data_IF_017190642892
#
_entry.id   IF_017190642892
#
_cell.length_a   1.000
_cell.length_b   1.000
_cell.length_c   1.000
_cell.angle_alpha   90.00
_cell.angle_beta   90.00
_cell.angle_gamma   90.00
#
_symmetry.space_group_name_H-M   'P 1'
#
loop_
_entity.id
_entity.type
_entity.pdbx_description
1 polymer ?
#
# COMPACT_ATOMS: atom_id res chain seq x y z
N UNK A 1 15.68 26.78 10.86
CA UNK A 1 14.87 26.64 9.62
C UNK A 1 15.52 25.80 8.60
N UNK A 2 15.41 24.85 7.78
CA UNK A 2 16.53 24.07 6.58
C UNK A 2 15.71 24.34 5.17
N UNK A 3 16.72 24.81 4.78
CA UNK A 3 16.15 25.20 3.07
C UNK A 3 16.29 23.89 2.47
N UNK A 4 15.31 23.00 1.55
CA UNK A 4 15.17 22.29 0.95
C UNK A 4 14.64 22.77 -0.72
N UNK A 5 16.09 22.55 -1.49
CA UNK A 5 15.16 22.89 -2.88
C UNK A 5 14.47 21.95 -3.24
N UNK A 6 13.55 22.38 -4.55
CA UNK A 6 12.41 21.52 -5.48
C UNK A 6 13.41 20.27 -6.25
N UNK A 7 14.56 20.70 -7.15
CA UNK A 7 15.03 19.82 -7.30
C UNK A 7 15.72 18.79 -6.32
N UNK A 8 15.86 18.65 -5.23
CA UNK A 8 16.26 17.79 -4.62
C UNK A 8 15.20 16.12 -4.63
N UNK A 9 13.82 17.17 -4.04
CA UNK A 9 12.55 16.45 -3.97
C UNK A 9 12.24 15.78 -4.89
N UNK A 10 12.55 16.52 -6.34
CA UNK A 10 11.89 15.74 -7.68
C UNK A 10 12.80 14.57 -8.42
N UNK A 11 14.29 14.69 -7.73
CA UNK A 11 15.34 13.42 -7.98
C UNK A 11 14.79 12.14 -6.63
N UNK A 12 14.57 12.63 -5.85
CA UNK A 12 14.46 11.40 -4.83
C UNK A 12 12.55 10.49 -5.41
N UNK A 13 12.16 11.90 -5.56
CA UNK A 13 10.74 10.81 -6.12
C UNK A 13 10.94 10.24 -7.43
N UNK A 14 11.43 10.40 -8.54
CA UNK A 14 11.44 9.76 -9.67
C UNK A 14 12.19 8.45 -9.43
N UNK A 15 13.70 8.28 -8.29
CA UNK A 15 14.56 7.46 -7.78
C UNK A 15 13.55 6.38 -7.02
N UNK A 16 12.85 6.70 -6.53
CA UNK A 16 11.82 5.87 -5.42
C UNK A 16 10.72 5.46 -6.31
N UNK A 17 10.10 5.98 -7.45
CA UNK A 17 8.86 5.67 -7.81
C UNK A 17 9.46 4.16 -8.95
N UNK A 18 10.89 4.21 -9.88
CA UNK A 18 11.54 3.20 -10.31
C UNK A 18 12.26 2.38 -9.08
N UNK A 19 12.89 2.50 -8.15
CA UNK A 19 12.84 1.31 -7.12
C UNK A 19 12.14 0.54 -6.44
N UNK A 20 10.56 1.75 -6.07
CA UNK A 20 9.10 0.84 -5.57
C UNK A 20 8.99 -0.21 -6.60
N UNK A 21 9.10 0.02 -7.98
CA UNK A 21 8.59 -0.79 -9.08
C UNK A 21 9.52 -2.06 -9.36
N UNK A 22 10.67 -1.84 -8.93
CA UNK A 22 11.87 -2.42 -9.70
C UNK A 22 12.30 -3.82 -8.50
N UNK A 23 12.34 -3.67 -7.41
CA UNK A 23 12.32 -3.88 -5.95
C UNK A 23 11.29 -3.76 -5.12
N UNK A 24 10.55 -5.23 -4.35
CA UNK A 24 10.05 -5.16 -3.10
C UNK A 24 11.21 -4.75 -2.08
N UNK A 25 10.27 -4.56 -0.55
CA UNK A 25 11.12 -4.74 0.82
C UNK A 25 11.56 -5.57 1.02
N UNK A 26 12.83 -5.88 1.72
CA UNK A 26 13.11 -7.19 2.52
C UNK A 26 12.30 -7.64 3.39
N UNK A 27 11.61 -7.26 3.96
CA UNK A 27 10.15 -7.76 5.11
C UNK A 27 9.17 -8.08 4.21
N UNK A 28 8.97 -7.80 3.08
CA UNK A 28 7.88 -8.51 1.64
C UNK A 28 8.29 -9.89 1.18
N UNK A 29 9.68 -9.76 1.00
CA UNK A 29 10.66 -10.67 0.12
C UNK A 29 10.61 -12.30 1.56
N UNK A 30 10.89 -11.59 2.42
CA UNK A 30 10.84 -12.74 3.62
C UNK A 30 9.66 -13.12 3.86
N UNK A 31 8.32 -12.21 3.86
CA UNK A 31 7.07 -12.69 4.06
C UNK A 31 6.34 -13.63 2.73
N UNK A 32 6.86 -13.36 1.27
CA UNK A 32 6.49 -14.27 -0.02
C UNK A 32 7.54 -16.15 0.53
N UNK A 33 8.69 -16.02 0.58
CA UNK A 33 9.65 -16.64 1.05
C UNK A 33 8.87 -17.80 2.17
N UNK A 34 8.82 -17.15 3.17
CA UNK A 34 7.89 -17.78 4.55
C UNK A 34 6.82 -18.19 3.86
N UNK A 35 6.09 -17.84 2.95
CA UNK A 35 4.51 -18.34 2.62
C UNK A 35 4.90 -19.53 2.14
N UNK A 36 5.82 -19.37 0.54
CA UNK A 36 6.24 -20.40 -0.15
C UNK A 36 6.74 -22.13 0.68
N UNK A 37 7.32 -21.38 2.04
CA UNK A 37 7.55 -22.89 2.61
C UNK A 37 6.52 -23.38 3.65
N UNK A 38 5.11 -22.45 3.87
CA UNK A 38 4.29 -22.73 4.60
C UNK A 38 2.78 -23.45 4.04
N UNK A 39 3.12 -22.76 2.67
CA UNK A 39 2.03 -23.43 1.55
C UNK A 39 1.96 -24.85 1.21
N UNK A 40 0.64 -25.69 1.90
CA UNK A 40 0.92 -26.98 1.58
C UNK A 40 -0.06 -27.10 0.23
N UNK A 41 -0.71 -26.46 0.03
CA UNK A 41 -1.26 -26.39 -1.63
C UNK A 41 -0.54 -26.89 -2.49
N UNK A 42 -0.32 -27.66 -3.47
CA UNK A 42 0.67 -27.85 -4.15
C UNK A 42 1.15 -27.19 -5.75
N UNK A 43 -0.45 -26.43 -5.85
CA UNK A 43 -0.65 -25.31 -6.99
C UNK A 43 -0.24 -23.91 -6.25
N UNK A 44 -0.37 -23.69 -4.73
CA UNK A 44 -0.01 -22.94 -4.30
C UNK A 44 0.84 -22.36 -4.40
N UNK A 45 1.52 -23.71 -3.73
CA UNK A 45 3.44 -24.05 -3.68
C UNK A 45 3.96 -23.59 -5.55
N UNK A 46 3.14 -23.78 -6.54
CA UNK A 46 4.23 -23.69 -7.65
C UNK A 46 3.89 -22.61 -7.65
N UNK A 47 3.41 -21.31 -7.73
CA UNK A 47 2.82 -19.69 -8.15
C UNK A 47 3.43 -19.21 -6.72
N UNK A 48 3.90 -19.66 -6.09
CA UNK A 48 4.51 -18.74 -4.84
C UNK A 48 6.15 -19.02 -5.38
N UNK A 49 6.46 -19.93 -5.50
CA UNK A 49 7.70 -20.09 -6.39
C UNK A 49 7.76 -19.42 -7.61
N UNK A 50 6.83 -19.35 -8.51
CA UNK A 50 6.93 -18.37 -9.88
C UNK A 50 7.14 -17.01 -9.01
N UNK A 51 6.26 -16.57 -8.30
CA UNK A 51 6.55 -15.10 -7.37
C UNK A 51 7.56 -14.73 -7.07
N UNK A 52 8.43 -15.60 -6.63
CA UNK A 52 10.01 -15.41 -6.36
C UNK A 52 10.81 -15.75 -6.77
N UNK A 53 10.45 -16.36 -8.26
CA UNK A 53 11.36 -16.62 -9.57
C UNK A 53 11.28 -14.58 -10.45
N UNK A 54 9.92 -14.64 -10.53
CA UNK A 54 9.81 -13.40 -11.02
C UNK A 54 10.39 -11.90 -10.12
N UNK A 55 10.44 -12.34 -9.00
CA UNK A 55 11.35 -11.09 -8.54
C UNK A 55 12.87 -10.85 -8.46
N UNK A 56 13.41 -12.45 -8.60
CA UNK A 56 14.69 -12.38 -9.08
C UNK A 56 14.97 -11.62 -10.54
N UNK A 57 14.14 -12.31 -11.36
CA UNK A 57 14.80 -11.54 -12.87
C UNK A 57 13.89 -10.25 -12.87
N UNK A 58 13.32 -9.67 -12.18
CA UNK A 58 12.52 -8.38 -12.06
C UNK A 58 13.79 -7.22 -11.61
N UNK A 59 15.00 -8.04 -10.82
CA UNK A 59 15.94 -7.26 -9.82
C UNK A 59 16.86 -7.23 -11.20
N UNK A 60 17.56 -8.82 -11.55
CA UNK A 60 18.74 -8.60 -12.31
C UNK A 60 18.34 -8.07 -13.79
N UNK A 61 17.30 -8.04 -14.48
CA UNK A 61 16.72 -7.50 -15.58
C UNK A 61 16.63 -6.09 -15.61
N UNK A 62 16.55 -5.48 -14.40
CA UNK A 62 15.91 -4.27 -14.22
C UNK A 62 14.71 -3.70 -14.80
N UNK A 63 13.85 -4.75 -14.82
CA UNK A 63 12.51 -4.53 -15.31
C UNK A 63 11.52 -4.10 -14.09
N UNK A 64 10.19 -3.94 -14.39
CA UNK A 64 8.80 -3.91 -13.07
C UNK A 64 8.72 -5.48 -12.96
N UNK A 65 8.46 -5.27 -11.82
CA UNK A 65 8.03 -6.93 -11.15
C UNK A 65 6.52 -7.39 -11.94
N UNK A 66 5.61 -5.84 -12.19
CA UNK A 66 4.46 -6.48 -12.63
C UNK A 66 4.15 -5.19 -13.79
N UNK A 67 3.08 -5.68 -14.52
CA UNK A 67 2.88 -4.88 -15.47
C UNK A 67 1.70 -3.56 -15.12
N UNK A 68 1.49 -3.87 -13.92
CA UNK A 68 0.32 -2.66 -13.14
C UNK A 68 1.85 -2.10 -12.19
N UNK A 69 1.90 -0.86 -12.25
CA UNK A 69 2.74 -0.24 -11.94
C UNK A 69 2.60 0.66 -11.10
N UNK A 70 1.33 0.66 -11.43
CA UNK A 70 0.00 1.80 -10.36
C UNK A 70 0.15 2.59 -10.82
N UNK A 71 -0.72 3.86 -9.82
CA UNK A 71 -1.12 4.92 -9.52
C UNK A 71 0.26 5.77 -8.48
N UNK A 72 1.05 6.48 -8.81
CA UNK A 72 1.79 7.13 -7.45
C UNK A 72 0.69 7.43 -5.92
N UNK A 73 0.90 6.96 -5.05
CA UNK A 73 0.46 7.45 -3.60
C UNK A 73 1.58 7.93 -3.23
N UNK A 74 1.87 9.22 -2.91
CA UNK A 74 2.88 9.98 -1.66
C UNK A 74 2.68 10.10 -0.78
N UNK A 75 3.31 9.88 0.42
CA UNK A 75 2.76 10.45 1.68
C UNK A 75 3.94 11.52 2.21
N UNK A 76 3.94 12.58 1.85
CA UNK A 76 5.21 13.55 2.33
C UNK A 76 4.72 14.58 4.01
N UNK A 77 5.76 13.53 4.90
CA UNK A 77 5.92 14.40 5.94
C UNK A 77 6.84 15.52 6.33
N UNK A 78 6.45 16.31 6.03
CA UNK A 78 7.48 17.77 6.30
C UNK A 78 6.95 18.67 7.54
N UNK A 79 8.50 18.70 8.15
CA UNK A 79 8.62 19.12 8.84
C UNK A 79 8.68 20.89 8.98
N UNK A 80 8.20 21.20 10.13
CA UNK A 80 7.32 22.81 10.49
C UNK A 80 8.62 23.96 10.31
N UNK A 81 10.02 23.51 10.79
CA UNK A 81 10.98 23.90 10.59
C UNK A 81 11.86 24.35 9.13
N UNK A 82 11.31 23.60 8.21
CA UNK A 82 11.77 23.39 6.49
C UNK A 82 10.68 24.70 5.71
N UNK A 83 11.82 25.12 5.04
CA UNK A 83 11.41 25.81 4.00
C UNK A 83 12.08 25.31 2.44
N UNK A 84 11.19 25.07 1.73
CA UNK A 84 10.63 24.66 0.08
C UNK A 84 10.72 26.04 -0.59
N UNK A 85 12.59 25.50 -1.07
CA UNK A 85 13.04 26.48 -2.47
C UNK A 85 13.01 26.13 -3.77
N UNK A 86 12.82 26.87 -4.73
CA UNK A 86 12.61 26.90 -5.87
C UNK A 86 11.51 26.87 -6.76
N UNK A 87 10.11 26.21 -6.35
CA UNK A 87 8.63 26.05 -6.64
C UNK A 87 8.25 25.42 -5.56
N UNK A 88 6.83 24.96 -6.08
CA UNK A 88 6.04 24.18 -5.58
C UNK A 88 6.50 22.91 -4.79
N UNK A 89 6.38 22.25 -3.82
CA UNK A 89 6.37 20.81 -3.19
C UNK A 89 5.24 20.17 -4.26
N UNK A 90 4.17 20.53 -4.31
CA UNK A 90 2.96 19.40 -5.48
C UNK A 90 4.03 19.47 -7.09
N UNK A 91 4.28 20.25 -7.25
CA UNK A 91 4.98 20.61 -8.83
C UNK A 91 6.28 19.13 -8.91
N UNK A 92 7.24 19.78 -7.72
CA UNK A 92 8.11 18.97 -7.32
C UNK A 92 8.16 17.85 -7.79
N UNK A 93 7.07 16.87 -6.83
CA UNK A 93 6.46 15.67 -6.60
C UNK A 93 5.95 15.11 -7.63
N UNK A 94 5.13 15.90 -8.71
CA UNK A 94 4.36 15.14 -9.85
C UNK A 94 5.81 15.55 -10.83
N UNK A 95 6.52 16.21 -11.01
CA UNK A 95 7.52 16.51 -11.82
C UNK A 95 8.92 15.09 -11.56
N UNK A 96 8.85 14.44 -10.57
CA UNK A 96 8.99 13.11 -10.09
C UNK A 96 8.69 12.29 -10.51
N UNK A 97 7.24 11.74 -10.35
CA UNK A 97 6.91 10.48 -11.16
C UNK A 97 6.50 10.96 -12.44
N UNK A 98 6.42 12.13 -12.81
CA UNK A 98 6.44 12.30 -14.46
C UNK A 98 8.18 11.53 -15.09
N UNK A 99 8.87 12.31 -14.50
CA UNK A 99 10.61 11.26 -14.39
C UNK A 99 10.74 10.03 -14.38
N UNK A 100 10.17 9.59 -13.40
CA UNK A 100 10.28 8.06 -12.89
C UNK A 100 9.44 7.50 -13.29
N UNK A 101 8.28 7.51 -14.10
CA UNK A 101 7.31 7.07 -14.97
C UNK A 101 8.06 6.82 -16.19
N UNK A 102 8.16 7.88 -16.91
CA UNK A 102 9.01 7.52 -18.43
C UNK A 102 10.22 6.96 -18.18
N UNK A 103 11.40 7.59 -17.50
CA UNK A 103 12.63 7.60 -17.76
C UNK A 103 12.97 5.85 -17.19
N UNK A 104 11.78 5.47 -16.08
CA UNK A 104 11.79 3.65 -15.94
C UNK A 104 10.99 3.06 -16.12
N UNK A 105 10.54 3.15 -17.76
CA UNK A 105 9.65 2.57 -18.57
C UNK A 105 8.57 2.07 -17.55
N UNK A 106 7.90 2.83 -16.86
CA UNK A 106 6.93 2.25 -15.68
C UNK A 106 5.34 2.66 -16.81
N UNK A 107 4.33 1.57 -16.54
CA UNK A 107 3.34 1.63 -17.29
C UNK A 107 2.16 3.15 -16.88
N UNK A 108 2.21 4.00 -17.62
CA UNK A 108 1.10 5.07 -18.02
C UNK A 108 0.09 4.94 -17.97
N UNK A 109 -0.74 4.63 -16.24
CA UNK A 109 -1.90 3.96 -16.45
C UNK A 109 -3.04 5.64 -15.66
N UNK A 110 -2.63 6.74 -15.54
CA UNK A 110 -3.30 7.56 -14.96
C UNK A 110 -4.09 8.21 -16.12
N UNK A 111 -5.68 8.53 -16.28
CA UNK A 111 -6.62 9.75 -17.39
C UNK A 111 -6.90 10.52 -16.25
N UNK A 112 -7.09 11.84 -17.32
CA UNK A 112 -6.93 12.70 -16.73
C UNK A 112 -8.88 12.97 -16.42
N UNK A 113 -9.58 12.33 -17.13
CA UNK A 113 -10.90 12.67 -15.81
C UNK A 113 -11.38 11.19 -16.90
N UNK A 114 -12.37 10.49 -15.09
CA UNK A 114 -12.51 9.82 -14.92
C UNK A 114 -13.70 8.81 -15.68
N UNK A 115 -14.36 9.44 -16.61
CA UNK A 115 -15.69 9.70 -17.45
C UNK A 115 -15.22 9.32 -19.19
N UNK A 116 -14.22 10.82 -19.40
CA UNK A 116 -13.46 10.78 -20.78
C UNK A 116 -12.43 9.98 -21.05
N UNK A 117 -11.75 9.31 -20.02
CA UNK A 117 -10.63 8.36 -19.81
C UNK A 117 -9.11 8.88 -20.57
N UNK A 118 -8.84 9.81 -21.09
CA UNK A 118 -8.15 10.17 -22.12
C UNK A 118 -6.39 10.21 -21.32
N UNK A 119 -5.72 9.68 -21.41
CA UNK A 119 -4.62 9.03 -20.98
C UNK A 119 -3.69 10.56 -20.48
N UNK A 120 -3.20 10.69 -19.72
CA UNK A 120 -2.18 11.43 -19.16
C UNK A 120 -0.74 11.57 -19.50
N UNK A 121 -0.66 10.57 -20.14
CA UNK A 121 0.80 10.03 -21.02
C UNK A 121 2.05 9.59 -20.13
N UNK A 122 1.96 10.31 -18.84
CA UNK A 122 2.93 10.68 -17.82
C UNK A 122 3.04 9.97 -16.56
N UNK A 123 1.48 9.63 -16.08
CA UNK A 123 1.15 8.76 -14.79
C UNK A 123 0.88 9.95 -13.54
N UNK A 124 0.75 11.05 -14.35
CA UNK A 124 0.58 12.23 -13.42
C UNK A 124 -1.19 12.90 -13.25
N UNK A 125 -1.93 12.97 -12.69
CA UNK A 125 -1.32 13.35 -10.84
C UNK A 125 -1.08 12.32 -10.17
N UNK A 126 -0.27 12.70 -9.29
CA UNK A 126 0.35 11.54 -7.80
C UNK A 126 -1.19 12.28 -7.01
N UNK A 127 -1.63 10.69 -6.20
CA UNK A 127 -2.01 11.24 -4.97
C UNK A 127 -1.76 11.70 -3.73
N UNK A 128 -0.90 13.06 -3.62
CA UNK A 128 -0.46 13.49 -2.44
C UNK A 128 -1.23 13.53 -1.20
N UNK A 129 -0.50 13.18 -0.31
CA UNK A 129 -1.18 13.79 1.12
C UNK A 129 -0.17 14.09 2.18
N UNK A 130 -0.30 14.90 2.79
CA UNK A 130 0.80 15.93 3.07
C UNK A 130 0.31 16.19 5.01
N UNK A 131 1.16 16.07 5.21
CA UNK A 131 1.10 16.16 7.00
C UNK A 131 2.65 17.04 7.62
N UNK A 132 2.21 18.10 8.57
CA UNK A 132 3.26 19.09 9.33
C UNK A 132 4.02 18.19 10.38
N UNK A 133 4.87 17.71 10.89
CA UNK A 133 5.43 17.21 11.99
C UNK A 133 6.31 18.48 12.62
N UNK A 134 6.76 18.28 13.68
CA UNK A 134 8.04 18.84 14.01
C UNK A 134 8.98 18.06 13.84
N UNK A 135 10.55 19.37 13.44
CA UNK A 135 11.38 19.13 13.17
C UNK A 135 11.61 19.86 11.74
N UNK A 136 12.97 19.63 11.22
CA UNK A 136 13.64 20.50 9.82
C UNK A 136 13.95 19.05 8.73
N UNK A 137 13.21 17.82 8.78
CA UNK A 137 13.35 16.99 7.83
C UNK A 137 12.31 16.66 7.34
N UNK A 138 12.29 16.60 5.84
CA UNK A 138 10.96 16.12 5.00
C UNK A 138 11.25 14.27 5.00
N UNK A 139 10.31 13.53 5.12
CA UNK A 139 10.07 11.71 5.39
C UNK A 139 9.11 12.41 4.05
N UNK A 140 9.39 10.96 2.94
CA UNK A 140 8.97 11.03 1.51
C UNK A 140 8.54 9.55 2.01
N UNK A 141 7.14 8.94 1.56
CA UNK A 141 7.10 7.46 0.77
C UNK A 141 6.28 7.27 -0.30
N UNK A 142 6.53 7.18 -1.33
CA UNK A 142 6.24 6.76 -2.75
C UNK A 142 5.89 5.19 -2.60
N UNK A 143 4.15 4.65 -2.78
CA UNK A 143 3.88 3.93 -2.63
C UNK A 143 2.85 3.57 -4.02
N UNK A 144 3.60 3.01 -5.43
CA UNK A 144 2.56 3.24 -6.42
C UNK A 144 1.98 1.69 -6.05
N UNK A 145 0.53 1.87 -6.50
CA UNK A 145 -0.71 1.31 -5.98
C UNK A 145 -1.31 0.61 -7.24
N UNK A 146 -0.90 -0.31 -7.26
CA UNK A 146 -2.07 -1.42 -8.55
C UNK A 146 -3.82 -1.36 -8.18
N UNK A 147 -4.30 -1.05 -9.28
CA UNK A 147 -5.34 -0.55 -9.22
C UNK A 147 -6.27 -2.11 -9.29
N UNK A 148 -5.95 -3.19 -9.32
CA UNK A 148 -6.82 -4.81 -9.81
C UNK A 148 -7.16 -4.78 -7.78
N UNK A 149 -6.07 -4.60 -7.41
CA UNK A 149 -6.21 -4.78 -5.57
C UNK A 149 -7.24 -4.01 -4.87
N UNK A 150 -6.84 -2.11 -5.53
CA UNK A 150 -7.35 -0.98 -5.01
C UNK A 150 -8.47 -0.91 -5.30
N UNK A 151 -9.12 -1.78 -6.26
CA UNK A 151 -10.40 -1.60 -6.95
C UNK A 151 -11.17 -2.57 -5.50
N UNK A 152 -10.58 -3.40 -4.98
CA UNK A 152 -11.61 -4.52 -3.83
C UNK A 152 -11.35 -3.52 -2.42
N UNK A 153 -11.12 -3.05 -2.30
CA UNK A 153 -10.76 -2.04 -1.15
C UNK A 153 -12.68 -1.45 -0.84
N UNK A 154 -13.07 -1.79 0.84
CA UNK A 154 -14.41 -1.37 1.12
C UNK A 154 -13.88 -0.04 2.27
N UNK A 155 -15.08 0.48 2.57
CA UNK A 155 -14.82 1.59 3.34
C UNK A 155 -16.89 0.81 4.10
N UNK A 156 -16.88 0.61 5.37
CA UNK A 156 -17.45 0.24 6.17
C UNK A 156 -18.10 1.26 6.93
N UNK A 157 -19.48 1.70 7.28
CA UNK A 157 -19.88 2.45 8.62
C UNK A 157 -20.62 2.10 9.26
N UNK A 158 -19.96 1.51 10.30
CA UNK A 158 -20.22 0.33 11.43
C UNK A 158 -21.08 1.30 12.39
N UNK A 159 -21.64 0.58 13.35
CA UNK A 159 -22.88 1.08 14.71
C UNK A 159 -21.52 0.97 15.33
N UNK A 160 -21.39 1.86 17.02
CA UNK A 160 -20.44 1.27 18.14
C UNK A 160 -20.94 0.18 18.77
N UNK A 161 -22.52 -0.45 18.86
CA UNK A 161 -22.84 -1.45 19.19
C UNK A 161 -22.39 -2.93 18.61
N UNK A 162 -21.98 -2.36 16.93
CA UNK A 162 -21.19 -3.82 16.23
C UNK A 162 -19.78 -4.01 17.02
N UNK A 163 -19.10 -3.37 17.65
CA UNK A 163 -18.11 -3.51 18.62
C UNK A 163 -16.57 -4.01 17.48
N UNK A 164 -15.86 -4.57 18.09
CA UNK A 164 -14.67 -5.12 17.63
C UNK A 164 -15.17 -6.40 16.55
N UNK A 165 -15.93 -7.32 17.43
CA UNK A 165 -16.56 -8.36 16.30
C UNK A 165 -16.91 -7.85 14.97
N UNK A 166 -18.09 -6.83 15.08
CA UNK A 166 -18.18 -6.21 13.90
C UNK A 166 -17.10 -5.80 12.88
N UNK A 167 -16.13 -5.41 13.49
CA UNK A 167 -14.60 -4.85 12.57
C UNK A 167 -14.42 -6.10 12.09
N UNK A 168 -13.97 -7.08 12.96
CA UNK A 168 -13.58 -8.19 12.35
C UNK A 168 -14.04 -8.93 11.40
N UNK A 169 -15.31 -8.75 11.54
CA UNK A 169 -16.37 -9.76 10.21
C UNK A 169 -16.47 -8.75 9.36
N UNK A 170 -16.19 -6.94 9.29
CA UNK A 170 -16.21 -6.48 8.12
C UNK A 170 -15.12 -6.63 7.22
N UNK A 171 -13.74 -6.65 7.92
CA UNK A 171 -12.61 -7.06 6.98
C UNK A 171 -12.29 -8.38 6.56
N UNK A 172 -12.87 -9.43 6.92
CA UNK A 172 -12.81 -10.35 6.79
C UNK A 172 -13.78 -10.96 5.69
N UNK A 173 -15.00 -9.81 5.82
CA UNK A 173 -15.98 -10.06 4.42
C UNK A 173 -15.65 -9.11 2.96
N UNK A 174 -14.86 -8.38 3.31
CA UNK A 174 -14.23 -7.38 2.28
C UNK A 174 -12.90 -8.44 1.47
N UNK A 175 -12.05 -8.60 2.48
CA UNK A 175 -11.31 -10.02 1.86
C UNK A 175 -11.70 -11.00 0.99
N UNK A 176 -13.14 -12.11 1.48
CA UNK A 176 -13.71 -12.94 0.94
C UNK A 176 -14.28 -12.18 -0.03
N UNK A 177 -14.70 -10.87 -0.27
CA UNK A 177 -15.22 -9.91 -1.64
C UNK A 177 -14.62 -10.17 -2.46
N UNK A 178 -12.98 -9.64 -1.97
CA UNK A 178 -12.02 -9.35 -2.94
C UNK A 178 -11.92 -10.47 -3.72
N UNK A 179 -11.40 -11.70 -3.28
CA UNK A 179 -11.38 -13.28 -3.74
C UNK A 179 -9.86 -13.27 -4.60
N UNK A 180 -10.11 -13.99 -5.61
CA UNK A 180 -8.79 -13.78 -6.77
C UNK A 180 -8.72 -12.32 -7.41
N UNK A 181 -9.64 -11.23 -6.97
CA UNK A 181 -9.31 -10.25 -7.78
C UNK A 181 -8.60 -9.06 -7.19
N UNK A 182 -7.95 -9.76 -6.30
CA UNK A 182 -6.79 -8.90 -5.55
C UNK A 182 -5.54 -9.42 -5.43
N UNK A 183 -5.41 -10.39 -6.17
CA UNK A 183 -4.11 -11.31 -6.52
C UNK A 183 -3.47 -11.52 -5.29
N UNK A 184 -4.04 -12.33 -4.84
CA UNK A 184 -3.41 -12.96 -3.31
C UNK A 184 -2.31 -13.56 -3.96
N UNK A 185 -1.37 -13.77 -2.45
CA UNK A 185 -1.54 -13.17 -0.93
C UNK A 185 -1.44 -11.69 -1.02
N UNK A 186 -2.66 -11.75 -0.40
CA UNK A 186 -2.61 -10.00 -0.17
C UNK A 186 -2.04 -9.53 1.53
N UNK A 187 -1.94 -8.12 1.24
CA UNK A 187 -1.05 -7.38 2.21
C UNK A 187 -2.66 -6.63 2.63
N UNK A 188 -3.42 -6.37 3.49
CA UNK A 188 -4.34 -5.75 3.93
C UNK A 188 -4.16 -4.69 5.09
N UNK A 189 -4.16 -3.65 4.58
CA UNK A 189 -4.55 -2.52 5.33
C UNK A 189 -5.77 -1.95 6.49
N UNK A 190 -5.66 -1.89 6.89
CA UNK A 190 -6.86 -1.14 7.63
C UNK A 190 -6.63 -0.12 8.65
N UNK A 191 -7.99 1.26 8.78
CA UNK A 191 -8.33 2.30 9.16
C UNK A 191 -9.16 1.88 10.25
N UNK A 192 -9.41 2.16 11.60
CA UNK A 192 -10.75 1.96 12.30
C UNK A 192 -10.25 3.34 12.77
N UNK A 193 -11.68 3.94 12.86
CA UNK A 193 -11.68 5.39 13.58
C UNK A 193 -11.80 6.47 13.10
N UNK A 194 -11.42 7.52 13.71
CA UNK A 194 -11.72 9.02 12.71
C UNK A 194 -13.27 9.23 12.20
N UNK A 195 -12.99 9.77 11.06
CA UNK A 195 -14.30 9.81 9.99
C UNK A 195 -14.09 9.30 8.76
N UNK A 196 -14.92 9.20 7.52
CA UNK A 196 -15.27 8.23 6.54
C UNK A 196 -13.53 8.67 6.05
N UNK A 197 -13.14 9.52 5.95
CA UNK A 197 -11.65 9.80 4.80
C UNK A 197 -11.12 9.91 5.80
N UNK A 198 -10.82 9.58 7.06
CA UNK A 198 -9.31 9.56 8.26
C UNK A 198 -9.14 8.04 8.00
N UNK A 199 -10.50 7.08 8.21
CA UNK A 199 -10.40 5.76 8.18
C UNK A 199 -9.74 5.56 6.96
N UNK A 200 -10.31 6.05 5.73
CA UNK A 200 -9.76 5.76 4.18
C UNK A 200 -8.25 6.23 4.18
N UNK A 201 -7.55 6.91 4.39
CA UNK A 201 -6.23 7.50 4.82
C UNK A 201 -5.31 6.78 5.62
N UNK A 202 -5.60 5.92 6.89
CA UNK A 202 -5.09 5.11 7.12
C UNK A 202 -5.21 4.04 6.86
N UNK A 203 -6.18 3.38 6.55
CA UNK A 203 -5.83 2.07 5.73
C UNK A 203 -5.26 2.14 4.03
N UNK A 204 -4.94 3.09 3.47
CA UNK A 204 -3.52 3.33 2.75
C UNK A 204 -2.25 2.79 3.63
N UNK A 205 -2.11 4.03 4.35
CA UNK A 205 -1.03 4.45 5.20
C UNK A 205 -0.69 2.83 5.66
N UNK A 206 -1.44 2.17 6.76
CA UNK A 206 -1.36 1.18 6.95
C UNK A 206 -0.68 -0.52 5.89
N UNK A 207 -1.12 0.03 4.53
CA UNK A 207 -0.03 -0.87 3.55
C UNK A 207 1.44 -0.29 3.54
N UNK A 208 1.86 1.21 4.41
CA UNK A 208 3.67 0.80 4.13
C UNK A 208 4.26 0.75 5.21
N UNK A 209 3.49 0.13 6.39
CA UNK A 209 3.50 -1.02 7.65
C UNK A 209 4.88 -1.98 7.21
N UNK A 210 5.41 -2.36 7.87
CA UNK A 210 6.38 -3.21 7.62
C UNK A 210 6.12 -4.63 7.72
N UNK A 211 5.81 -5.45 6.94
CA UNK A 211 5.02 -6.64 6.96
C UNK A 211 5.89 -7.70 8.66
N UNK A 212 5.37 -8.19 9.38
CA UNK A 212 5.77 -8.44 10.19
C UNK A 212 5.84 -7.86 11.27
N UNK A 213 5.41 -6.53 11.48
CA UNK A 213 5.61 -5.54 12.69
C UNK A 213 3.46 -5.55 12.62
N UNK A 214 3.74 -4.99 14.28
CA UNK A 214 2.28 -5.41 14.89
C UNK A 214 1.74 -3.84 15.28
N UNK A 215 1.08 -3.62 15.83
CA UNK A 215 0.24 -2.38 16.54
C UNK A 215 0.77 -2.13 17.65
N UNK A 216 1.41 -1.36 18.33
CA UNK A 216 1.80 -0.86 19.70
C UNK A 216 0.80 -1.14 20.25
N UNK A 217 -0.74 -1.55 20.12
CA UNK A 217 -1.54 -1.52 20.77
C UNK A 217 -1.80 -2.81 21.67
N UNK A 218 -1.39 -3.55 22.21
CA UNK A 218 -1.98 -5.08 22.02
C UNK A 218 -3.17 -5.64 22.21
N UNK A 219 -4.38 -4.83 21.91
CA UNK A 219 -5.66 -5.50 21.68
C UNK A 219 -5.72 -4.94 20.14
N UNK A 220 -5.12 -4.39 18.92
CA UNK A 220 -4.88 -3.76 18.39
C UNK A 220 -4.27 -5.27 17.52
N UNK A 221 -3.06 -5.65 18.21
CA UNK A 221 -2.47 -6.69 17.75
C UNK A 221 -2.86 -8.14 17.50
N UNK A 222 -3.88 -8.00 18.80
CA UNK A 222 -4.13 -9.30 18.97
C UNK A 222 -5.02 -9.46 17.78
N UNK A 223 -5.76 -8.32 17.13
CA UNK A 223 -7.06 -8.20 16.67
C UNK A 223 -6.05 -8.45 14.93
N UNK A 224 -5.03 -7.83 14.86
CA UNK A 224 -4.31 -8.41 13.06
C UNK A 224 -4.43 -9.70 13.18
N UNK A 225 -3.43 -10.39 14.73
CA UNK A 225 -3.31 -11.84 14.83
C UNK A 225 -4.72 -12.56 14.19
N UNK A 226 -5.97 -12.43 14.97
CA UNK A 226 -6.91 -13.01 14.56
C UNK A 226 -7.55 -12.47 13.45
N UNK A 227 -7.45 -11.87 13.23
CA UNK A 227 -7.84 -11.37 11.17
C UNK A 227 -7.03 -12.27 10.19
N UNK A 228 -5.74 -11.66 10.33
CA UNK A 228 -4.76 -12.95 9.39
C UNK A 228 -5.27 -13.91 9.65
N UNK A 229 -5.35 -14.84 10.89
CA UNK A 229 -5.50 -16.39 10.98
C UNK A 229 -7.55 -16.76 10.27
N UNK A 230 -8.07 -15.83 10.19
CA UNK A 230 -9.38 -15.86 9.75
C UNK A 230 -9.56 -15.59 7.99
N UNK A 231 -8.41 -14.92 8.27
CA UNK A 231 -8.34 -14.53 6.13
C UNK A 231 -7.55 -15.75 5.47
N UNK A 232 -6.44 -15.81 6.06
CA UNK A 232 -5.78 -17.04 5.68
C UNK A 232 -6.76 -18.63 5.90
N UNK A 233 -8.37 -18.62 6.92
CA UNK A 233 -8.65 -19.76 7.02
C UNK A 233 -9.96 -19.62 6.06
N UNK A 234 -9.98 -18.58 5.07
CA UNK A 234 -10.78 -18.22 4.04
C UNK A 234 -10.18 -19.57 2.75
N UNK A 235 -9.81 -19.98 2.60
CA UNK A 235 -8.69 -20.88 1.66
C UNK A 235 -8.50 -20.34 0.13
N UNK A 236 -8.71 -19.23 -0.12
CA UNK A 236 -8.20 -18.22 -1.34
C UNK A 236 -7.32 -18.90 -1.88
N UNK A 237 -6.42 -18.77 -0.89
CA UNK A 237 -4.93 -19.24 -1.37
C UNK A 237 -4.50 -17.98 -2.70
N UNK A 238 -3.12 -19.02 -2.96
CA UNK A 238 -2.09 -17.73 -3.70
C UNK A 238 -2.88 -17.51 -5.33
N UNK A 239 -2.84 -16.42 -5.72
CA UNK A 239 -3.60 -16.18 -7.25
C UNK A 239 -4.77 -16.47 -7.09
N UNK A 240 -5.73 -16.87 -5.95
CA UNK A 240 -6.83 -17.34 -5.91
C UNK A 240 -7.50 -18.48 -6.47
N UNK A 241 -6.46 -19.68 -6.30
CA UNK A 241 -6.38 -21.03 -7.04
C UNK A 241 -6.53 -22.01 -5.69
N UNK A 242 -6.98 -21.47 -4.59
CA UNK A 242 -7.05 -22.54 -3.23
C UNK A 242 -5.27 -22.67 -2.33
N UNK A 243 -5.13 -22.53 -1.20
CA UNK A 243 -4.16 -22.63 -0.43
C UNK A 243 -4.35 -22.20 0.77
N UNK A 244 -3.32 -22.15 1.62
CA UNK A 244 -3.10 -21.95 2.92
C UNK A 244 -2.88 -20.26 3.65
N UNK A 245 -2.35 -19.41 2.25
CA UNK A 245 -1.62 -18.29 2.16
C UNK A 245 -2.00 -17.19 1.25
N UNK A 246 -3.59 -16.85 2.01
CA UNK A 246 -4.69 -15.79 1.79
C UNK A 246 -3.76 -14.47 1.81
N UNK A 247 -3.39 -14.08 2.53
CA UNK A 247 -2.84 -12.61 3.22
C UNK A 247 -1.44 -13.34 3.72
N UNK A 248 -0.65 -12.13 3.54
CA UNK A 248 0.88 -12.04 4.09
C UNK A 248 0.69 -11.39 5.43
N UNK A 249 -0.34 -9.96 5.90
CA UNK A 249 -0.22 -9.13 6.51
C UNK A 249 -1.16 -8.91 6.74
N UNK A 250 -1.88 -8.50 8.45
CA UNK A 250 -2.85 -7.56 8.08
C UNK A 250 -2.52 -6.24 9.29
N UNK A 251 -2.45 -5.21 8.79
CA UNK A 251 -2.10 -3.80 9.19
C UNK A 251 -3.36 -3.14 10.05
N UNK A 252 -3.42 -2.59 10.96
CA UNK A 252 -4.44 -1.73 11.52
C UNK A 252 -3.82 -0.96 12.32
N UNK A 253 -4.16 0.53 11.77
CA UNK A 253 -4.07 2.03 12.17
C UNK A 253 -5.60 2.30 13.09
N UNK A 254 -5.74 3.14 13.98
CA UNK A 254 -6.54 3.21 14.83
C UNK A 254 -6.76 5.02 15.52
N UNK A 255 -7.36 5.57 15.31
CA UNK A 255 -8.04 6.72 15.20
C UNK A 255 -8.85 7.33 16.61
N UNK A 256 -9.23 8.30 17.08
CA UNK A 256 -9.93 8.70 18.08
C UNK A 256 -11.68 8.86 17.30
N UNK A 257 -12.47 8.42 17.45
CA UNK A 257 -13.64 8.72 16.72
C UNK A 257 -15.04 9.25 17.55
N UNK A 258 -15.99 9.73 16.81
CA UNK A 258 -17.08 10.51 17.16
C UNK A 258 -18.15 9.23 17.66
N UNK A 259 -18.60 9.68 19.37
CA UNK A 259 -19.05 8.54 20.28
C UNK A 259 -20.37 7.72 19.35
N UNK A 260 -20.64 7.93 18.10
CA UNK A 260 -21.97 7.61 17.66
C UNK A 260 -21.44 6.92 15.76
N UNK A 261 -20.25 6.48 16.15
CA UNK A 261 -19.88 6.08 14.95
C UNK A 261 -18.37 5.21 15.05
N UNK A 262 -18.39 4.35 14.27
CA UNK A 262 -17.55 3.24 13.88
C UNK A 262 -16.99 2.88 12.26
N UNK A 263 -16.46 3.92 12.13
CA UNK A 263 -15.86 3.68 10.62
C UNK A 263 -14.69 2.46 10.27
N UNK A 264 -14.55 1.91 9.36
CA UNK A 264 -13.53 0.89 9.27
C UNK A 264 -13.33 0.67 7.67
N UNK A 265 -12.76 0.93 7.11
CA UNK A 265 -11.86 1.33 5.73
C UNK A 265 -10.88 0.20 6.45
N UNK A 266 -11.08 -1.01 5.14
CA UNK A 266 -10.12 -2.00 4.72
C UNK A 266 -9.38 -1.43 2.79
N UNK A 267 -8.23 -1.38 2.54
CA UNK A 267 -7.27 -1.55 1.48
C UNK A 267 -6.66 -2.77 1.00
N UNK A 268 -7.07 -3.05 0.36
CA UNK A 268 -6.35 -4.42 -0.47
C UNK A 268 -5.21 -4.38 -1.13
N UNK A 269 -4.19 -4.48 -0.90
CA UNK A 269 -2.43 -4.74 -2.00
C UNK A 269 -2.62 -6.27 -2.21
N UNK A 270 -1.81 -5.95 -3.30
CA UNK A 270 -1.86 -8.09 -3.95
C UNK A 270 -0.20 -7.99 -3.09
N UNK A 271 -0.16 -9.39 -3.74
CA UNK A 271 1.64 -9.78 -3.24
C UNK A 271 2.71 -8.73 -3.63
N UNK A 272 2.25 -7.62 -4.68
CA UNK A 272 3.44 -6.75 -5.02
C UNK A 272 2.87 -5.34 -4.33
N UNK A 273 2.82 -5.49 -2.39
CA UNK A 273 2.93 -4.33 -1.94
C UNK A 273 4.36 -3.92 -1.68
N UNK A 274 4.29 -2.78 -2.61
CA UNK A 274 5.58 -1.98 -2.85
C UNK A 274 5.87 -0.08 -1.83
N UNK A 275 6.78 -0.02 -2.05
CA UNK A 275 6.98 1.83 -1.26
C UNK A 275 8.27 1.75 -1.11
N UNK A 276 8.71 2.90 -1.35
CA UNK A 276 9.87 3.49 -1.59
C UNK A 276 9.88 4.59 -0.01
N UNK A 277 10.65 4.58 0.83
CA UNK A 277 11.10 5.56 2.09
C UNK A 277 12.59 6.82 1.79
N UNK A 278 12.14 7.45 1.57
CA UNK A 278 13.33 8.62 2.29
C UNK A 278 12.96 9.61 3.33
N UNK A 279 14.61 10.12 3.79
CA UNK A 279 14.75 11.24 4.35
C UNK A 279 15.48 11.73 4.13
N UNK A 280 14.94 13.43 3.52
CA UNK A 280 15.63 14.64 3.27
C UNK A 280 15.80 15.75 4.42
#
# INVERSE_FOLDING_TARGET
>A
MRNVHVSEITRNIKEMCIEANYYLSDDMKNALYKAADQEENPLGCQILNQLKENLAIAGEEQIPICQDTGMAVVFAEVGQDVHIEGGSLADAINKGVHDGYVEGYLRKSVVNDPFIRENTKDNTPAVIHYSIVPGENIKLTVAPKGFGSENMSRVFMLKPADGMEGAVNAIVSAVREAGPNACPPVVVGVGIGGTFEKAALMAKQALTRPVGTHSEFPSIKAMEEEVLEKVNNLGIGAAGLGGTVTALAVNINTYPTHIAGLPVAVNMCCHVNRHAVRTL
#
